data_IF_743728518761
#
_entry.id   IF_743728518761
#
_cell.length_a   1.000
_cell.length_b   1.000
_cell.length_c   1.000
_cell.angle_alpha   90.00
_cell.angle_beta   90.00
_cell.angle_gamma   90.00
#
_symmetry.space_group_name_H-M   'P 1'
#
loop_
_entity.id
_entity.type
_entity.pdbx_description
1 polymer ?
#
# COMPACT_ATOMS: atom_id res chain seq x y z
N UNK A 1 10.09 -17.44 11.26
CA UNK A 1 9.83 -16.43 10.69
C UNK A 1 9.37 -15.84 9.17
N UNK A 2 7.96 -15.54 8.82
CA UNK A 2 7.83 -15.31 7.23
C UNK A 2 8.60 -14.17 6.93
N UNK A 3 9.24 -14.53 5.60
CA UNK A 3 9.93 -13.83 5.12
C UNK A 3 9.18 -13.10 3.62
N UNK A 4 8.33 -13.22 3.75
CA UNK A 4 6.77 -13.00 3.06
C UNK A 4 7.42 -11.09 3.25
N UNK A 5 7.10 -10.04 2.14
CA UNK A 5 7.33 -8.93 2.15
C UNK A 5 5.96 -7.98 3.06
N UNK A 6 6.15 -7.08 3.47
CA UNK A 6 5.09 -5.82 3.62
C UNK A 6 4.65 -5.15 2.87
N UNK A 7 3.41 -5.26 2.30
CA UNK A 7 2.95 -4.22 1.08
C UNK A 7 2.59 -3.14 1.80
N UNK A 8 2.84 -1.95 1.09
CA UNK A 8 2.28 -0.28 1.56
C UNK A 8 1.70 0.32 0.41
N UNK A 9 0.62 0.34 0.74
CA UNK A 9 -0.42 1.15 -0.23
C UNK A 9 -0.39 2.49 -0.25
N UNK A 10 -0.18 3.28 -1.63
CA UNK A 10 -0.25 4.53 -1.40
C UNK A 10 -1.32 5.56 -2.42
N UNK A 11 -2.81 5.85 -1.85
CA UNK A 11 -3.29 6.30 -2.36
C UNK A 11 -3.23 7.79 -3.59
N UNK A 12 -1.93 8.10 -2.71
CA UNK A 12 -1.20 9.63 -3.16
C UNK A 12 -1.00 10.46 -2.66
N UNK A 13 -1.17 10.09 -0.78
CA UNK A 13 -1.28 11.06 0.06
C UNK A 13 -0.53 10.06 1.23
N UNK A 14 0.47 10.48 1.90
CA UNK A 14 0.99 10.29 2.52
C UNK A 14 1.47 8.68 2.96
N UNK A 15 1.47 7.58 1.43
CA UNK A 15 2.25 6.30 1.75
C UNK A 15 3.78 6.59 1.86
N UNK A 16 4.15 7.73 1.89
CA UNK A 16 5.86 7.79 1.59
C UNK A 16 6.23 8.07 2.99
N UNK A 17 5.46 8.24 3.88
CA UNK A 17 5.52 9.09 5.39
C UNK A 17 5.51 7.53 5.91
N UNK A 18 4.33 6.75 6.03
CA UNK A 18 4.39 5.59 6.75
C UNK A 18 5.16 4.49 6.32
N UNK A 19 5.43 4.34 4.87
CA UNK A 19 6.72 3.53 4.60
C UNK A 19 8.19 4.00 5.70
N UNK A 20 7.95 5.65 5.53
CA UNK A 20 9.79 6.13 6.23
C UNK A 20 9.26 5.16 7.67
N UNK A 21 8.54 5.71 8.12
CA UNK A 21 8.16 4.93 9.99
C UNK A 21 8.39 3.17 10.50
N UNK A 22 7.64 3.24 8.57
CA UNK A 22 7.67 1.24 8.97
C UNK A 22 9.26 0.76 8.70
N UNK A 23 10.41 1.56 8.10
CA UNK A 23 11.12 1.34 7.85
C UNK A 23 12.37 1.57 9.08
N UNK A 24 11.79 2.53 10.12
CA UNK A 24 11.98 3.10 11.16
C UNK A 24 12.26 2.11 12.38
N UNK A 25 10.72 1.56 12.48
CA UNK A 25 10.50 0.58 13.43
C UNK A 25 10.68 -0.75 13.07
N UNK A 26 11.14 -1.09 12.12
CA UNK A 26 10.56 -2.37 11.43
C UNK A 26 11.69 -2.46 10.33
N UNK A 27 13.35 -2.24 10.61
CA UNK A 27 14.09 -2.22 9.53
C UNK A 27 14.61 -3.70 8.84
N UNK A 28 14.17 -4.40 9.72
CA UNK A 28 14.15 -6.06 9.05
C UNK A 28 13.38 -6.73 8.19
N UNK A 29 12.08 -6.17 8.20
CA UNK A 29 11.25 -6.86 7.25
C UNK A 29 11.57 -5.81 5.62
N UNK A 30 10.95 -6.89 4.73
CA UNK A 30 11.04 -6.76 3.65
C UNK A 30 9.77 -5.84 3.24
N UNK A 31 10.15 -4.97 2.29
CA UNK A 31 8.83 -4.06 1.61
C UNK A 31 8.39 -4.27 0.52
N UNK A 32 7.07 -4.02 -0.39
CA UNK A 32 6.84 -3.94 -1.60
C UNK A 32 5.64 -2.30 -1.31
N UNK A 33 6.30 -1.42 -1.78
CA UNK A 33 5.31 -0.12 -2.15
C UNK A 33 4.73 -0.01 -3.28
N UNK A 34 3.20 0.38 -3.30
CA UNK A 34 2.63 0.13 -4.11
C UNK A 34 2.16 1.54 -4.59
N UNK A 35 2.14 2.43 -5.11
CA UNK A 35 1.60 3.79 -5.62
C UNK A 35 0.83 3.89 -6.71
N UNK A 36 -0.83 3.85 -5.92
CA UNK A 36 -1.48 4.30 -7.59
C UNK A 36 -1.80 5.60 -8.01
N UNK A 37 -0.62 6.37 -8.66
CA UNK A 37 -0.44 7.17 -8.98
C UNK A 37 -1.31 7.59 -10.48
N UNK A 38 -1.80 6.66 -11.21
CA UNK A 38 -2.56 7.21 -12.63
C UNK A 38 -4.39 7.72 -11.89
N UNK A 39 -4.68 6.82 -10.60
CA UNK A 39 -5.73 7.53 -10.26
C UNK A 39 -5.47 8.43 -8.65
N UNK A 40 -4.28 9.02 -8.33
CA UNK A 40 -4.29 9.65 -7.39
C UNK A 40 -4.39 11.21 -7.80
N UNK A 41 -5.21 11.91 -6.65
CA UNK A 41 -5.27 11.39 -5.24
C UNK A 41 -6.70 11.10 -5.18
N UNK A 42 -6.92 10.14 -3.96
CA UNK A 42 -8.57 9.56 -4.08
C UNK A 42 -9.61 10.64 -3.77
N UNK A 43 -9.37 12.17 -3.15
CA UNK A 43 -10.16 12.73 -2.04
C UNK A 43 -11.08 12.92 -3.14
N UNK A 44 -10.83 13.38 -4.16
CA UNK A 44 -12.12 13.72 -5.48
C UNK A 44 -13.07 12.94 -5.50
N UNK A 45 -12.97 11.22 -5.75
CA UNK A 45 -13.36 10.39 -5.88
C UNK A 45 -14.73 10.24 -4.88
N UNK A 46 -16.05 9.51 -5.90
CA UNK A 46 -16.66 8.89 -5.04
C UNK A 46 -16.53 7.94 -3.90
N UNK A 47 -17.25 7.32 -3.10
CA UNK A 47 -16.73 6.45 -2.22
C UNK A 47 -16.31 4.73 -2.61
N UNK A 48 -17.43 4.89 -3.53
CA UNK A 48 -17.50 3.50 -4.42
C UNK A 48 -16.77 3.25 -5.39
N UNK A 49 -16.07 4.58 -6.23
CA UNK A 49 -14.80 4.76 -7.09
C UNK A 49 -13.23 4.43 -5.68
N UNK A 50 -13.24 4.92 -4.50
CA UNK A 50 -12.42 4.92 -3.45
C UNK A 50 -12.38 3.62 -3.34
N UNK A 51 -13.41 2.89 -2.99
CA UNK A 51 -13.81 1.12 -2.41
C UNK A 51 -13.29 0.23 -3.86
N UNK A 52 -13.60 0.84 -4.82
CA UNK A 52 -12.87 -0.06 -6.30
C UNK A 52 -11.46 -0.36 -6.08
N UNK A 53 -10.93 1.16 -6.34
CA UNK A 53 -9.89 1.63 -6.18
C UNK A 53 -8.97 0.57 -5.52
N UNK A 54 -9.04 0.97 -4.27
CA UNK A 54 -8.52 0.05 -3.14
C UNK A 54 -8.62 -1.41 -3.11
N UNK A 55 -9.63 -1.77 -3.34
CA UNK A 55 -9.73 -3.66 -3.48
C UNK A 55 -8.67 -3.81 -4.78
N UNK A 56 -8.37 -3.20 -5.65
CA UNK A 56 -8.21 -3.43 -6.81
C UNK A 56 -6.11 -3.15 -6.53
N UNK A 57 -5.80 -2.84 -5.89
CA UNK A 57 -4.63 -2.14 -5.06
C UNK A 57 -3.97 -3.51 -4.16
N UNK A 58 -5.40 -3.94 -3.43
CA UNK A 58 -4.86 -4.48 -2.47
C UNK A 58 -4.74 -6.28 -3.67
N UNK A 59 -5.53 -6.30 -3.98
CA UNK A 59 -5.86 -7.61 -5.06
C UNK A 59 -4.23 -7.94 -5.89
N UNK A 60 -3.69 -6.60 -6.34
CA UNK A 60 -2.35 -6.72 -6.49
C UNK A 60 -1.25 -7.20 -5.50
N UNK A 61 -1.25 -6.04 -4.26
CA UNK A 61 -0.47 -6.43 -3.38
C UNK A 61 -0.74 -8.21 -3.02
N UNK A 62 -1.68 -8.47 -2.82
CA UNK A 62 -2.22 -10.06 -2.44
C UNK A 62 -1.65 -11.19 -3.40
N UNK A 63 -1.16 -10.99 -4.50
CA UNK A 63 -0.84 -11.66 -5.71
C UNK A 63 0.52 -11.61 -5.52
N UNK A 64 1.09 -10.33 -4.86
CA UNK A 64 2.64 -10.05 -4.61
C UNK A 64 3.11 -11.11 -3.55
N UNK A 65 2.37 -12.08 -2.66
CA UNK A 65 2.26 -12.78 -1.38
C UNK A 65 2.84 -11.74 -0.34
N UNK A 66 2.27 -10.80 -0.07
CA UNK A 66 2.65 -10.03 0.86
C UNK A 66 2.12 -10.89 1.93
N UNK A 67 2.48 -10.33 3.20
CA UNK A 67 1.90 -10.89 4.27
C UNK A 67 1.25 -9.96 5.21
N UNK A 68 1.24 -8.52 4.91
CA UNK A 68 0.41 -7.93 5.72
C UNK A 68 0.45 -6.35 5.07
N UNK A 69 -0.54 -5.72 4.84
CA UNK A 69 -0.56 -4.63 3.85
C UNK A 69 -0.85 -3.02 5.29
N UNK A 70 -0.03 -2.38 5.18
CA UNK A 70 0.02 -1.02 5.52
C UNK A 70 -1.05 0.23 4.72
#
# INVERSE_FOLDING_TARGET
MSERPVGVFDSGLGGASVLREALRLLPNENYIYYGDSGNAPYGDKSDDDITALTMACIDKLMAMDVKAIL
#
